data_IF_582242619336
#
_entry.id   IF_582242619336
#
_cell.length_a   1.000
_cell.length_b   1.000
_cell.length_c   1.000
_cell.angle_alpha   90.00
_cell.angle_beta   90.00
_cell.angle_gamma   90.00
#
_symmetry.space_group_name_H-M   'P 1'
#
loop_
_entity.id
_entity.type
_entity.pdbx_description
1 polymer ?
#
# COMPACT_ATOMS: atom_id res chain seq x y z
N UNK A 1 39.99 31.91 -25.11
CA UNK A 1 39.45 30.62 -25.16
C UNK A 1 39.12 29.62 -24.08
N UNK A 2 40.61 29.83 -22.45
CA UNK A 2 39.52 29.28 -21.44
C UNK A 2 38.69 30.25 -20.86
N UNK A 3 38.37 31.08 -20.63
CA UNK A 3 38.06 31.77 -20.28
C UNK A 3 35.85 31.56 -20.58
N UNK A 4 35.92 31.51 -21.96
CA UNK A 4 34.50 31.17 -22.90
C UNK A 4 34.17 29.71 -22.49
N UNK A 5 34.92 28.71 -22.27
CA UNK A 5 34.70 27.47 -21.86
C UNK A 5 33.81 27.66 -20.36
N UNK A 6 34.70 28.26 -19.31
CA UNK A 6 34.71 28.17 -18.49
C UNK A 6 32.56 28.71 -18.22
N UNK A 7 32.36 30.10 -19.21
CA UNK A 7 31.17 30.51 -19.25
C UNK A 7 30.27 29.36 -19.27
N UNK A 8 30.54 28.78 -20.86
CA UNK A 8 29.52 27.39 -21.16
C UNK A 8 29.28 26.37 -20.08
N UNK A 9 30.61 26.13 -19.57
CA UNK A 9 30.15 25.28 -18.74
C UNK A 9 29.21 25.67 -16.72
N UNK A 10 29.45 26.94 -16.53
CA UNK A 10 28.53 27.42 -15.96
C UNK A 10 27.20 27.56 -16.45
N UNK A 11 27.12 28.12 -17.42
CA UNK A 11 25.64 27.77 -17.87
C UNK A 11 24.71 26.54 -18.24
N UNK A 12 25.78 25.51 -18.49
CA UNK A 12 25.03 23.96 -18.57
C UNK A 12 24.77 23.64 -17.04
N UNK A 13 25.60 24.07 -15.96
CA UNK A 13 25.61 23.76 -14.62
C UNK A 13 24.00 24.23 -13.77
N UNK A 14 23.99 25.38 -14.62
CA UNK A 14 23.13 26.62 -13.86
C UNK A 14 21.42 25.72 -14.99
N UNK A 15 21.28 25.27 -15.96
CA UNK A 15 20.67 25.41 -16.55
C UNK A 15 20.30 23.74 -16.13
N UNK A 16 20.55 22.75 -15.84
CA UNK A 16 21.13 21.16 -15.18
C UNK A 16 20.55 21.42 -13.84
N UNK A 17 20.66 22.36 -12.79
CA UNK A 17 20.33 22.62 -11.29
C UNK A 17 19.04 23.22 -11.75
N UNK A 18 18.86 23.92 -12.79
CA UNK A 18 16.61 24.27 -13.14
C UNK A 18 16.32 23.08 -13.13
N UNK A 19 16.47 22.29 -14.55
CA UNK A 19 16.03 21.17 -14.65
C UNK A 19 15.54 19.95 -13.40
N UNK A 20 17.01 20.20 -12.64
CA UNK A 20 16.46 19.25 -11.49
C UNK A 20 15.31 19.89 -10.32
N UNK A 21 15.61 20.81 -9.96
CA UNK A 21 14.32 21.29 -9.49
C UNK A 21 13.34 21.75 -9.57
N UNK A 22 12.66 22.07 -11.28
CA UNK A 22 11.61 21.42 -11.52
C UNK A 22 11.08 20.30 -11.61
N UNK A 23 11.63 19.04 -11.88
CA UNK A 23 11.12 17.63 -12.14
C UNK A 23 11.19 17.30 -10.22
N UNK A 24 11.99 18.21 -9.38
CA UNK A 24 11.46 17.75 -8.25
C UNK A 24 10.62 18.75 -7.58
N UNK A 25 10.16 19.64 -8.13
CA UNK A 25 8.78 20.56 -8.10
C UNK A 25 7.49 19.55 -8.31
N UNK A 26 7.59 18.37 -9.82
CA UNK A 26 6.91 17.95 -10.14
C UNK A 26 6.27 16.69 -9.69
N UNK A 27 7.24 15.79 -8.51
CA UNK A 27 7.08 15.12 -7.79
C UNK A 27 6.57 15.35 -6.58
N UNK A 28 6.76 16.42 -5.61
CA UNK A 28 5.62 16.99 -4.90
C UNK A 28 4.59 17.62 -5.27
N UNK A 29 4.05 17.91 -6.34
CA UNK A 29 2.92 17.92 -6.76
C UNK A 29 2.01 17.36 -7.07
N UNK A 30 2.39 15.95 -7.71
CA UNK A 30 1.86 14.39 -7.78
C UNK A 30 1.19 14.47 -6.15
N UNK A 31 1.94 14.17 -5.44
CA UNK A 31 1.93 13.94 -3.88
C UNK A 31 0.84 14.51 -3.28
N UNK A 32 1.08 16.11 -3.44
CA UNK A 32 -0.34 16.87 -3.30
C UNK A 32 -1.93 16.71 -3.79
N UNK A 33 -1.78 16.58 -5.04
CA UNK A 33 -2.69 16.05 -5.53
C UNK A 33 -3.30 14.52 -5.33
N UNK A 34 -2.84 13.63 -4.85
CA UNK A 34 -2.92 12.87 -4.56
C UNK A 34 -4.13 12.55 -2.99
N UNK A 35 -2.96 13.43 -1.97
CA UNK A 35 -3.89 13.90 -1.35
C UNK A 35 -5.09 14.36 -1.27
N UNK A 36 -5.35 15.58 -2.06
CA UNK A 36 -6.26 16.24 -2.38
C UNK A 36 -7.19 15.50 -2.32
N UNK A 37 -7.48 14.67 -4.07
CA UNK A 37 -8.55 13.66 -4.61
C UNK A 37 -8.28 12.79 -3.50
N UNK A 38 -7.92 12.34 -2.44
CA UNK A 38 -7.82 10.85 -1.28
C UNK A 38 -8.10 11.15 -0.38
N UNK A 39 -7.61 12.60 0.29
CA UNK A 39 -8.16 13.25 1.39
C UNK A 39 -7.04 12.44 2.67
N UNK A 40 -5.47 12.05 2.02
CA UNK A 40 -4.87 11.56 3.24
C UNK A 40 -4.53 12.70 4.21
N UNK A 41 -4.15 11.96 5.59
CA UNK A 41 -3.94 13.11 6.42
C UNK A 41 -2.29 13.59 5.99
N UNK A 42 -2.66 15.00 6.96
CA UNK A 42 -1.41 15.72 7.22
C UNK A 42 -0.25 14.80 7.77
N UNK A 43 0.98 14.67 6.82
CA UNK A 43 1.78 14.06 6.98
C UNK A 43 2.95 13.87 5.89
N UNK A 44 4.15 13.50 7.00
CA UNK A 44 5.23 13.07 4.97
C UNK A 44 4.97 11.61 4.42
N UNK A 45 4.51 11.48 3.45
CA UNK A 45 4.68 10.64 2.94
C UNK A 45 6.45 10.03 2.74
N UNK A 46 6.24 8.76 2.76
CA UNK A 46 7.97 8.04 3.87
C UNK A 46 7.77 6.99 2.42
N UNK A 47 6.57 6.44 1.49
CA UNK A 47 6.53 5.46 1.30
C UNK A 47 5.68 5.79 -0.24
N UNK A 48 5.71 5.41 -1.30
CA UNK A 48 4.64 5.12 -2.01
C UNK A 48 4.63 3.90 -3.18
N UNK A 49 3.73 3.32 -3.22
CA UNK A 49 3.74 2.02 -4.50
C UNK A 49 2.97 2.59 -5.95
N UNK A 50 2.22 3.71 -6.04
CA UNK A 50 1.45 4.23 -6.99
C UNK A 50 2.21 5.00 -8.28
N UNK A 51 3.02 5.26 -7.42
CA UNK A 51 4.10 6.65 -8.89
C UNK A 51 5.42 5.16 -9.41
N UNK A 52 6.05 4.70 -8.15
CA UNK A 52 7.13 4.08 -8.71
C UNK A 52 7.08 2.36 -7.98
N UNK A 53 7.19 1.34 -8.66
CA UNK A 53 7.14 0.57 -8.40
C UNK A 53 8.27 0.41 -6.92
N UNK A 54 7.56 0.58 -5.54
CA UNK A 54 8.59 0.50 -4.78
C UNK A 54 8.68 -1.31 -3.97
N UNK A 55 9.79 -1.14 -2.95
CA UNK A 55 9.75 -2.52 -2.90
C UNK A 55 9.12 -3.42 -1.71
N UNK A 56 8.68 -4.17 -1.35
CA UNK A 56 7.52 -4.83 -0.65
C UNK A 56 7.99 -5.59 0.68
N UNK A 57 7.37 -4.62 1.97
CA UNK A 57 7.78 -4.58 2.91
C UNK A 57 7.68 -6.28 3.31
N UNK A 58 8.35 -7.14 3.53
CA UNK A 58 8.31 -8.35 4.11
C UNK A 58 8.62 -8.90 5.69
N UNK A 59 8.05 -9.54 6.60
CA UNK A 59 8.11 -10.12 7.61
C UNK A 59 8.65 -11.91 7.34
N UNK A 60 10.03 -11.79 8.33
CA UNK A 60 10.69 -12.63 7.99
C UNK A 60 9.96 -13.49 9.51
N UNK A 61 9.17 -12.96 10.26
CA UNK A 61 8.54 -13.46 11.82
C UNK A 61 7.24 -14.35 11.33
N UNK A 62 6.04 -13.51 10.43
CA UNK A 62 5.34 -13.83 10.23
C UNK A 62 5.02 -14.61 8.81
N UNK A 63 6.20 -14.85 8.09
CA UNK A 63 6.32 -14.93 6.58
C UNK A 63 4.79 -14.55 5.54
N UNK A 64 4.85 -12.86 5.92
CA UNK A 64 4.21 -11.88 5.22
C UNK A 64 4.85 -11.74 4.40
N UNK A 65 4.56 -10.91 3.18
CA UNK A 65 4.75 -9.55 2.37
C UNK A 65 3.75 -8.70 2.48
N UNK A 66 4.07 -7.44 1.77
CA UNK A 66 2.65 -6.57 1.28
C UNK A 66 3.41 -5.50 0.37
N UNK A 67 2.59 -4.96 -0.18
CA UNK A 67 3.02 -3.04 -0.24
C UNK A 67 1.84 -2.43 0.04
N UNK A 68 2.14 -1.54 0.83
CA UNK A 68 0.46 -0.28 0.81
C UNK A 68 0.80 0.45 0.11
N UNK A 69 -0.46 1.20 -0.03
CA UNK A 69 -0.42 2.59 -1.58
C UNK A 69 0.62 3.45 -1.12
N UNK A 70 0.43 3.81 0.31
CA UNK A 70 1.34 4.78 1.11
C UNK A 70 1.48 4.34 2.81
N UNK A 71 2.71 5.30 2.78
CA UNK A 71 2.78 4.97 4.41
C UNK A 71 2.78 6.45 4.50
N UNK A 72 1.98 7.25 5.06
CA UNK A 72 2.12 8.30 6.05
C UNK A 72 3.10 8.63 7.68
N UNK A 73 3.90 9.41 7.62
CA UNK A 73 4.37 9.76 9.13
C UNK A 73 3.65 10.69 9.13
N UNK A 74 3.04 10.53 10.23
CA UNK A 74 2.33 11.87 11.02
C UNK A 74 3.18 12.66 11.58
N UNK A 75 3.08 13.65 11.47
CA UNK A 75 3.69 15.04 12.09
C UNK A 75 3.44 15.41 13.45
N UNK A 76 2.88 15.32 14.00
CA UNK A 76 2.18 15.03 15.65
C UNK A 76 2.76 14.07 16.62
N UNK A 77 2.13 12.97 15.89
CA UNK A 77 2.81 11.82 16.62
C UNK A 77 3.88 10.66 16.11
N UNK A 78 4.29 11.11 15.24
CA UNK A 78 5.13 10.40 14.52
C UNK A 78 5.16 8.98 14.18
N UNK A 79 4.07 8.44 14.47
CA UNK A 79 3.48 7.27 13.86
C UNK A 79 3.26 6.91 12.56
N UNK A 80 4.02 6.06 11.94
CA UNK A 80 3.81 5.48 10.53
C UNK A 80 2.44 5.19 10.21
N UNK A 81 1.29 5.30 9.66
CA UNK A 81 0.06 4.90 9.10
C UNK A 81 0.31 4.61 7.84
N UNK A 82 -0.23 3.22 7.54
CA UNK A 82 -0.37 2.87 5.67
C UNK A 82 -1.78 3.09 5.92
N UNK A 83 -1.86 3.82 4.37
CA UNK A 83 -2.87 4.04 3.80
C UNK A 83 -3.06 3.01 2.83
N UNK A 84 -4.66 2.62 2.32
CA UNK A 84 -4.91 1.45 1.12
C UNK A 84 -5.85 2.27 0.49
N UNK A 85 -6.10 2.54 -0.50
CA UNK A 85 -6.91 2.78 -1.78
C UNK A 85 -7.53 2.01 -2.58
N UNK A 86 -8.95 2.35 -2.43
CA UNK A 86 -9.33 1.05 -2.87
C UNK A 86 -10.28 1.87 -4.00
N UNK A 87 -10.67 1.48 -5.34
CA UNK A 87 -11.71 1.63 -6.56
C UNK A 87 -12.85 1.59 -6.41
N UNK A 88 -13.68 0.98 -5.37
CA UNK A 88 -15.12 1.02 -5.34
C UNK A 88 -15.45 1.55 -3.73
N UNK A 89 -16.55 1.88 -3.66
CA UNK A 89 -17.26 2.67 -2.93
C UNK A 89 -17.80 1.20 -1.98
N UNK A 90 -17.74 2.39 -0.25
CA UNK A 90 -18.36 1.49 0.60
C UNK A 90 -18.86 1.83 1.41
N UNK A 91 -19.84 2.05 2.30
CA UNK A 91 -20.33 2.62 3.28
C UNK A 91 -19.90 2.04 4.45
N UNK A 92 -19.65 0.73 4.94
CA UNK A 92 -18.73 0.21 5.81
C UNK A 92 -17.66 -0.85 5.58
N UNK A 93 -16.45 -0.90 6.00
CA UNK A 93 -15.24 -1.34 5.41
C UNK A 93 -15.43 -3.01 5.26
N UNK A 94 -14.95 -3.12 4.16
CA UNK A 94 -15.13 -4.91 4.10
C UNK A 94 -14.11 -5.26 4.68
N UNK A 95 -14.29 -6.82 4.96
CA UNK A 95 -13.50 -7.26 6.13
C UNK A 95 -11.98 -7.95 5.85
N UNK A 96 -12.27 -8.35 4.28
CA UNK A 96 -10.75 -8.46 3.74
C UNK A 96 -10.09 -7.16 3.70
N UNK A 97 -10.28 -5.89 2.99
CA UNK A 97 -9.76 -4.60 3.21
C UNK A 97 -8.84 -4.54 4.76
N UNK A 98 -9.80 -4.50 5.55
CA UNK A 98 -9.58 -4.39 7.61
C UNK A 98 -8.52 -5.42 7.56
N UNK A 99 -8.69 -6.85 7.00
CA UNK A 99 -7.41 -7.57 7.44
C UNK A 99 -6.37 -7.09 6.80
N UNK A 100 -6.42 -6.86 4.97
CA UNK A 100 -5.13 -6.48 4.53
C UNK A 100 -4.18 -5.45 5.12
N UNK A 101 -4.98 -4.25 5.47
CA UNK A 101 -4.57 -2.88 5.77
C UNK A 101 -3.82 -3.23 7.23
N UNK A 102 -4.85 -4.51 8.12
CA UNK A 102 -3.79 -4.78 9.31
C UNK A 102 -2.84 -5.47 8.97
N UNK A 103 -2.35 -6.22 8.16
CA UNK A 103 -1.15 -7.04 7.90
C UNK A 103 -0.24 -5.43 7.00
N UNK A 104 -0.45 -4.83 6.38
CA UNK A 104 0.54 -3.84 6.51
C UNK A 104 0.61 -3.34 8.04
N UNK A 105 -0.10 -3.23 8.77
CA UNK A 105 0.43 -2.24 9.84
C UNK A 105 1.30 -3.43 10.78
N UNK A 106 1.12 -4.69 10.66
CA UNK A 106 2.01 -5.67 11.52
C UNK A 106 3.68 -5.61 10.32
N UNK A 107 3.35 -5.29 9.20
CA UNK A 107 4.57 -5.15 8.32
C UNK A 107 5.52 -4.45 8.39
N UNK A 108 4.91 -3.10 8.83
CA UNK A 108 5.27 -1.97 9.27
C UNK A 108 5.65 -1.92 10.69
N UNK A 109 5.00 -2.45 11.51
CA UNK A 109 6.07 -2.40 12.74
C UNK A 109 7.41 -2.94 13.12
N UNK A 110 7.70 -3.91 12.15
CA UNK A 110 8.43 -4.90 12.49
C UNK A 110 9.66 -4.01 11.27
N UNK A 111 9.22 -4.02 10.00
CA UNK A 111 10.02 -2.85 9.58
C UNK A 111 11.03 -2.15 9.79
N UNK A 112 10.19 -1.00 10.57
CA UNK A 112 10.52 0.01 11.22
C UNK A 112 10.56 0.32 13.16
N UNK A 113 10.53 -1.06 13.67
CA UNK A 113 10.48 -1.40 14.93
C UNK A 113 9.63 -0.48 15.75
N UNK A 114 8.63 -0.14 15.70
CA UNK A 114 7.41 0.68 16.05
C UNK A 114 6.41 0.43 15.88
N UNK A 115 5.41 0.98 17.13
CA UNK A 115 3.71 0.77 17.24
C UNK A 115 3.52 1.14 15.79
N UNK A 116 2.24 0.81 15.35
CA UNK A 116 0.92 1.77 14.35
C UNK A 116 -0.15 1.75 15.03
N UNK A 117 -1.01 2.60 15.54
CA UNK A 117 -2.09 2.78 15.77
C UNK A 117 -2.91 2.30 15.42
N UNK A 118 -3.22 2.78 13.74
CA UNK A 118 -4.11 2.87 13.36
C UNK A 118 -3.78 2.74 11.59
N UNK A 119 -4.54 2.24 10.90
CA UNK A 119 -4.10 2.32 9.50
C UNK A 119 -5.78 2.65 8.30
N UNK A 120 -5.72 2.75 7.81
CA UNK A 120 -6.77 4.46 7.03
C UNK A 120 -7.13 3.20 5.84
N UNK A 121 -8.61 3.30 5.35
CA UNK A 121 -8.70 2.76 4.46
C UNK A 121 -9.76 4.22 3.41
N UNK A 122 -9.16 4.37 2.14
CA UNK A 122 -9.47 5.32 1.34
C UNK A 122 -10.74 4.78 0.14
N UNK A 123 -12.01 4.71 -0.49
CA UNK A 123 -12.45 4.60 -0.99
C UNK A 123 -12.44 5.57 -1.94
N UNK A 124 -12.92 4.93 -3.26
CA UNK A 124 -13.35 5.90 -4.48
C UNK A 124 -14.12 7.20 -4.37
N UNK A 125 -15.19 7.04 -3.27
CA UNK A 125 -16.30 8.03 -3.35
C UNK A 125 -15.43 8.83 -2.19
N UNK A 126 -14.39 8.86 -1.73
CA UNK A 126 -13.67 9.93 -0.93
C UNK A 126 -13.95 9.36 0.50
N UNK A 127 -14.74 8.50 1.06
CA UNK A 127 -15.15 8.23 2.27
C UNK A 127 -13.42 7.50 2.79
N UNK A 128 -13.43 7.75 4.03
CA UNK A 128 -11.90 7.00 4.75
C UNK A 128 -12.75 6.49 5.74
N UNK A 129 -11.92 5.50 6.32
CA UNK A 129 -12.42 4.60 7.11
C UNK A 129 -10.97 4.47 8.03
N UNK A 130 -11.00 4.99 8.84
CA UNK A 130 -9.74 4.71 9.98
C UNK A 130 -10.16 3.46 11.02
N UNK A 131 -9.19 2.52 10.82
CA UNK A 131 -9.17 1.43 11.14
C UNK A 131 -7.98 1.25 12.33
N UNK A 132 -8.53 0.77 13.85
CA UNK A 132 -7.91 1.27 15.11
C UNK A 132 -6.62 -0.49 15.06
N UNK A 133 -5.81 -0.69 14.93
CA UNK A 133 -4.80 -1.49 15.02
C UNK A 133 -4.38 -2.07 16.05
N UNK A 134 -5.44 -2.61 17.19
CA UNK A 134 -5.51 -3.36 18.19
C UNK A 134 -4.98 -4.52 18.29
N UNK A 135 -4.51 -4.91 19.83
CA UNK A 135 -4.11 -6.38 19.76
C UNK A 135 -4.94 -7.55 19.41
N UNK A 136 -6.54 -7.56 19.36
CA UNK A 136 -7.55 -8.05 19.40
C UNK A 136 -7.09 -8.64 17.61
N UNK A 137 -7.26 -7.64 16.40
CA UNK A 137 -6.88 -6.72 15.07
C UNK A 137 -5.89 -8.03 14.92
N UNK A 138 -4.71 -7.79 15.82
CA UNK A 138 -3.19 -7.73 15.50
C UNK A 138 -3.38 -9.53 15.50
N UNK A 139 -4.00 -10.19 16.66
CA UNK A 139 -4.18 -11.25 16.77
C UNK A 139 -4.80 -12.26 15.69
N UNK A 140 -5.71 -11.37 15.19
CA UNK A 140 -6.89 -11.56 14.25
C UNK A 140 -5.53 -12.52 12.81
N UNK A 141 -5.40 -11.11 12.49
CA UNK A 141 -4.10 -11.24 11.31
C UNK A 141 -3.31 -12.18 10.95
N UNK A 142 -2.68 -12.59 12.41
CA UNK A 142 -1.36 -13.70 12.68
C UNK A 142 -1.90 -15.12 12.57
N UNK A 143 -3.31 -15.09 13.37
CA UNK A 143 -3.74 -16.49 13.71
C UNK A 143 -4.17 -16.92 11.57
N UNK A 144 -4.58 -16.35 11.22
CA UNK A 144 -5.39 -16.39 10.05
C UNK A 144 -4.55 -16.26 8.69
N UNK A 145 -3.00 -15.70 8.89
CA UNK A 145 -2.29 -16.26 7.77
C UNK A 145 -1.20 -17.17 8.60
N UNK A 146 -1.60 -18.08 9.63
CA UNK A 146 -0.89 -19.33 9.81
C UNK A 146 -1.86 -20.40 9.52
N UNK A 147 -3.12 -19.98 9.42
CA UNK A 147 -4.18 -21.35 8.94
C UNK A 147 -4.03 -21.07 7.17
N UNK A 148 -3.96 -19.98 6.19
CA UNK A 148 -3.50 -19.91 5.25
C UNK A 148 -2.84 -20.80 5.26
N UNK A 149 -1.68 -20.61 5.82
CA UNK A 149 -0.31 -21.47 5.68
C UNK A 149 -0.49 -23.10 6.25
N UNK A 150 -1.27 -23.31 7.29
CA UNK A 150 -1.74 -24.70 7.38
C UNK A 150 -2.80 -25.13 6.22
N UNK A 151 -3.29 -24.32 5.02
CA UNK A 151 -4.40 -24.48 4.67
C UNK A 151 -3.52 -25.60 2.97
N UNK A 152 -2.30 -24.68 3.15
CA UNK A 152 -1.62 -24.88 1.76
C UNK A 152 -0.60 -25.97 1.69
N UNK A 153 -0.34 -26.73 2.80
CA UNK A 153 0.30 -27.60 3.60
C UNK A 153 -0.39 -28.79 3.84
N UNK A 154 -1.78 -28.89 3.78
CA UNK A 154 -2.64 -29.38 3.56
C UNK A 154 -2.95 -30.29 2.24
N UNK A 155 -2.63 -29.10 1.24
CA UNK A 155 -3.15 -29.61 -0.35
C UNK A 155 -4.19 -28.54 -0.62
N UNK A 156 -4.53 -27.42 0.04
CA UNK A 156 -5.26 -26.25 0.00
C UNK A 156 -6.86 -26.38 0.88
N UNK A 157 -7.43 -25.71 0.30
CA UNK A 157 -8.87 -25.91 0.90
C UNK A 157 -9.66 -25.92 -0.11
N UNK A 158 -11.32 -26.20 -0.33
CA UNK A 158 -12.17 -26.49 -1.01
C UNK A 158 -12.42 -25.23 -1.29
N UNK A 159 -13.32 -25.19 -2.79
CA UNK A 159 -13.55 -23.30 -2.92
C UNK A 159 -14.76 -22.91 -2.06
N UNK A 160 -15.02 -22.35 -1.43
CA UNK A 160 -15.74 -21.36 -0.16
C UNK A 160 -16.62 -20.26 -1.06
N UNK A 161 -16.88 -20.38 -2.86
CA UNK A 161 -17.27 -19.64 -3.21
C UNK A 161 -18.99 -20.68 -3.64
N UNK A 162 -20.06 -20.04 -3.86
CA UNK A 162 -21.07 -20.80 -3.56
C UNK A 162 -21.72 -20.46 -5.10
N UNK A 163 -21.18 -18.96 -5.75
CA UNK A 163 -21.65 -18.61 -7.07
C UNK A 163 -21.17 -18.71 -7.64
N UNK A 164 -21.61 -19.13 -9.19
CA UNK A 164 -21.00 -19.78 -10.50
C UNK A 164 -20.47 -18.99 -10.97
N UNK A 165 -21.01 -17.59 -10.96
CA UNK A 165 -20.71 -16.02 -11.49
C UNK A 165 -19.54 -15.30 -11.14
N UNK A 166 -18.97 -16.11 -10.21
CA UNK A 166 -17.98 -15.74 -9.79
C UNK A 166 -16.72 -16.36 -10.60
N UNK A 167 -17.11 -17.48 -10.78
CA UNK A 167 -15.54 -18.26 -11.54
C UNK A 167 -15.87 -17.74 -12.56
N UNK A 168 -17.29 -17.59 -13.65
CA UNK A 168 -16.79 -17.08 -15.16
C UNK A 168 -16.00 -16.17 -15.02
N UNK A 169 -15.60 -14.79 -14.21
CA UNK A 169 -14.86 -13.77 -14.78
C UNK A 169 -13.31 -14.39 -13.67
N UNK A 170 -13.27 -15.50 -13.08
CA UNK A 170 -11.65 -15.72 -12.89
C UNK A 170 -10.91 -15.64 -13.49
N UNK A 171 -9.81 -14.81 -12.98
CA UNK A 171 -8.45 -14.84 -13.48
C UNK A 171 -7.79 -16.33 -13.47
N UNK A 172 -7.95 -17.34 -13.19
CA UNK A 172 -7.13 -18.29 -12.63
C UNK A 172 -8.22 -19.91 -13.07
N UNK A 173 -9.31 -19.32 -13.61
CA UNK A 173 -10.13 -20.88 -14.00
C UNK A 173 -9.34 -21.87 -14.80
N UNK A 174 -9.00 -21.22 -15.47
CA UNK A 174 -8.36 -22.14 -16.68
C UNK A 174 -8.03 -23.75 -15.56
N UNK A 175 -6.90 -23.18 -14.33
CA UNK A 175 -6.33 -24.02 -13.93
C UNK A 175 -6.75 -24.21 -12.40
N UNK A 176 -8.00 -24.24 -12.57
CA UNK A 176 -8.51 -24.38 -10.90
C UNK A 176 -9.54 -25.56 -11.20
N UNK A 177 -8.98 -26.28 -10.71
CA UNK A 177 -9.97 -27.98 -10.77
C UNK A 177 -11.48 -28.14 -10.17
N UNK A 178 -11.44 -27.23 -9.37
CA UNK A 178 -13.42 -26.29 -8.77
C UNK A 178 -13.62 -25.51 -9.40
N UNK A 179 -13.62 -25.20 -10.74
CA UNK A 179 -14.03 -24.30 -11.62
C UNK A 179 -15.66 -24.95 -11.79
N UNK A 180 -16.57 -23.95 -11.94
CA UNK A 180 -18.02 -24.20 -11.70
C UNK A 180 -18.62 -23.21 -13.17
N UNK A 181 -19.47 -23.88 -14.09
CA UNK A 181 -19.84 -23.26 -15.02
C UNK A 181 -18.89 -23.25 -16.46
N UNK A 182 -19.18 -24.08 -17.11
CA UNK A 182 -18.69 -24.44 -18.19
C UNK A 182 -19.48 -23.44 -19.44
#
# INVERSE_FOLDING_TARGET
MVAIVIVYVVILLLVLSMVLLLASRKESTSAKKARKEYGIPRGKVIYTDLNRPARPLFSRKFLIAGKPDYIVKDEQTNALIPVEVKSGNAKKPHWGHVLQLAAYCLLIEEAYSIRVPYGLLVYADGKQHQIKFDDALRSKVISMADEMRRCIKQGGVTRGNRFESRCISCSVRGDCSQAKGS
#
